data_IF_122826154906
#
_entry.id   IF_122826154906
#
_cell.length_a   1.000
_cell.length_b   1.000
_cell.length_c   1.000
_cell.angle_alpha   90.00
_cell.angle_beta   90.00
_cell.angle_gamma   90.00
#
_symmetry.space_group_name_H-M   'P 1'
#
loop_
_entity.id
_entity.type
_entity.pdbx_description
1 polymer ?
#
# COMPACT_ATOMS: atom_id res chain seq x y z
N UNK A 1 -37.38 -18.30 -36.84
CA UNK A 1 -36.94 -19.14 -35.99
C UNK A 1 -35.48 -18.59 -35.68
N UNK A 2 -34.47 -18.55 -36.48
CA UNK A 2 -33.43 -17.75 -36.68
C UNK A 2 -33.21 -16.51 -36.30
N UNK A 3 -34.28 -15.26 -36.34
CA UNK A 3 -34.10 -14.03 -35.87
C UNK A 3 -34.74 -14.24 -34.85
N UNK A 4 -35.45 -14.96 -33.91
CA UNK A 4 -35.75 -14.78 -32.10
C UNK A 4 -34.22 -15.27 -32.12
N UNK A 5 -33.84 -15.97 -32.66
CA UNK A 5 -32.08 -16.51 -31.75
C UNK A 5 -31.51 -15.49 -31.77
N UNK A 6 -31.19 -14.94 -32.84
CA UNK A 6 -30.50 -13.57 -32.98
C UNK A 6 -30.90 -12.43 -32.02
N UNK A 7 -31.90 -12.11 -31.36
CA UNK A 7 -32.64 -11.42 -30.85
C UNK A 7 -32.36 -11.63 -29.31
N UNK A 8 -32.28 -12.97 -28.91
CA UNK A 8 -31.99 -13.28 -27.81
C UNK A 8 -30.65 -13.25 -27.64
N UNK A 9 -29.36 -13.50 -28.21
CA UNK A 9 -27.73 -13.62 -28.30
C UNK A 9 -27.85 -12.11 -28.05
N UNK A 10 -28.48 -10.93 -28.46
CA UNK A 10 -28.39 -9.56 -28.49
C UNK A 10 -28.86 -9.20 -26.73
N UNK A 11 -29.74 -9.89 -26.50
CA UNK A 11 -30.22 -8.67 -25.54
C UNK A 11 -29.37 -9.33 -23.99
N UNK A 12 -29.06 -11.00 -24.88
CA UNK A 12 -28.33 -11.77 -23.38
C UNK A 12 -26.82 -10.96 -23.19
N UNK A 13 -26.25 -10.60 -24.50
CA UNK A 13 -24.85 -9.60 -24.86
C UNK A 13 -25.14 -8.37 -23.67
N UNK A 14 -26.48 -7.65 -24.23
CA UNK A 14 -26.26 -6.31 -23.61
C UNK A 14 -26.81 -6.34 -22.09
N UNK A 15 -27.01 -7.49 -22.03
CA UNK A 15 -27.43 -7.31 -20.10
C UNK A 15 -26.07 -7.54 -19.52
N UNK A 16 -25.23 -8.74 -20.02
CA UNK A 16 -23.66 -9.08 -19.55
C UNK A 16 -23.01 -7.64 -19.15
N UNK A 17 -23.30 -6.92 -20.66
CA UNK A 17 -22.45 -5.78 -20.91
C UNK A 17 -22.37 -4.84 -19.60
N UNK A 18 -24.03 -4.72 -19.16
CA UNK A 18 -24.62 -3.33 -18.29
C UNK A 18 -23.89 -4.40 -16.92
N UNK A 19 -24.03 -5.56 -17.08
CA UNK A 19 -24.17 -6.34 -15.57
C UNK A 19 -22.54 -5.96 -14.86
N UNK A 20 -21.94 -6.17 -16.13
CA UNK A 20 -20.39 -5.37 -15.71
C UNK A 20 -19.98 -4.09 -15.24
N UNK A 21 -20.23 -3.52 -16.22
CA UNK A 21 -20.21 -2.19 -15.99
C UNK A 21 -20.52 -1.29 -14.56
N UNK A 22 -21.64 -1.95 -14.06
CA UNK A 22 -21.98 -1.93 -12.76
C UNK A 22 -21.18 -2.78 -11.53
N UNK A 23 -20.76 -3.31 -12.11
CA UNK A 23 -19.52 -4.24 -11.36
C UNK A 23 -18.16 -3.42 -10.96
N UNK A 24 -17.95 -3.00 -12.15
CA UNK A 24 -16.69 -2.07 -12.18
C UNK A 24 -16.96 -0.43 -11.19
N UNK A 25 -18.52 -0.22 -11.73
CA UNK A 25 -19.10 1.17 -10.84
C UNK A 25 -18.53 0.79 -9.40
N UNK A 26 -19.24 -0.18 -9.12
CA UNK A 26 -19.74 -0.42 -7.47
C UNK A 26 -18.23 -0.87 -7.00
N UNK A 27 -16.95 -1.42 -7.28
CA UNK A 27 -16.36 -1.86 -6.92
C UNK A 27 -15.10 -0.65 -6.31
N UNK A 28 -15.33 0.55 -7.49
CA UNK A 28 -14.84 1.64 -7.63
C UNK A 28 -15.09 2.52 -6.18
N UNK A 29 -16.39 2.46 -6.17
CA UNK A 29 -17.23 3.53 -5.30
C UNK A 29 -17.04 3.53 -3.55
N UNK A 30 -16.97 1.50 -3.60
CA UNK A 30 -16.73 1.07 -2.49
C UNK A 30 -15.04 1.01 -2.16
N UNK A 31 -14.02 1.04 -3.22
CA UNK A 31 -12.65 1.39 -2.59
C UNK A 31 -12.33 2.78 -2.26
N UNK A 32 -12.98 3.80 -3.17
CA UNK A 32 -13.05 5.22 -2.55
C UNK A 32 -13.09 5.57 -1.95
N UNK A 33 -14.82 5.12 -1.41
CA UNK A 33 -15.39 5.39 0.12
C UNK A 33 -14.24 5.01 1.22
N UNK A 34 -13.57 3.61 0.95
CA UNK A 34 -12.52 2.73 1.84
C UNK A 34 -11.64 3.96 2.37
N UNK A 35 -10.99 4.44 0.94
CA UNK A 35 -9.70 5.46 1.05
C UNK A 35 -10.43 6.60 1.59
N UNK A 36 -11.55 7.06 1.85
CA UNK A 36 -11.57 8.55 2.64
C UNK A 36 -12.04 8.16 4.11
N UNK A 37 -12.20 6.79 4.56
CA UNK A 37 -12.49 6.76 5.42
C UNK A 37 -11.33 6.38 6.27
N UNK A 38 -10.10 5.36 5.20
CA UNK A 38 -9.24 5.21 5.82
C UNK A 38 -7.83 6.93 5.81
N UNK A 39 -8.41 7.85 5.48
CA UNK A 39 -8.18 9.22 5.35
C UNK A 39 -8.33 10.28 6.60
N UNK A 40 -9.55 9.27 7.36
CA UNK A 40 -10.14 9.83 8.46
C UNK A 40 -9.67 9.43 9.60
N UNK A 41 -9.00 7.96 9.42
CA UNK A 41 -8.08 7.65 10.44
C UNK A 41 -6.92 6.52 9.91
N UNK A 42 -6.06 7.05 9.48
CA UNK A 42 -4.53 6.24 8.66
C UNK A 42 -4.07 5.42 9.59
N UNK A 43 -4.17 5.41 10.96
CA UNK A 43 -3.56 4.88 11.65
C UNK A 43 -4.06 2.96 11.69
N UNK A 44 -5.39 3.01 11.42
CA UNK A 44 -5.85 1.86 11.67
C UNK A 44 -5.60 0.39 10.62
N UNK A 45 -5.07 -0.15 11.41
CA UNK A 45 -4.75 -1.25 10.47
C UNK A 45 -5.78 -2.17 9.45
N UNK A 46 -7.09 -1.89 10.43
CA UNK A 46 -8.43 -3.16 10.12
C UNK A 46 -8.41 -2.26 8.47
N UNK A 47 -8.67 -0.89 8.32
CA UNK A 47 -9.20 0.29 7.78
C UNK A 47 -8.04 -0.10 6.12
N UNK A 48 -6.39 -0.03 7.09
CA UNK A 48 -5.54 -0.30 5.83
C UNK A 48 -5.90 -1.50 4.84
N UNK A 49 -5.89 -2.39 5.56
CA UNK A 49 -6.46 -4.10 5.18
C UNK A 49 -7.28 -4.46 4.24
N UNK A 50 -8.46 -3.97 4.70
CA UNK A 50 -9.69 -3.38 3.83
C UNK A 50 -9.99 -2.87 2.79
N UNK A 51 -9.29 -1.33 2.87
CA UNK A 51 -8.79 -0.94 1.68
C UNK A 51 -8.03 -1.35 0.51
N UNK A 52 -6.87 -2.28 1.36
CA UNK A 52 -5.94 -3.07 -0.09
C UNK A 52 -7.07 -4.01 -0.45
N UNK A 53 -7.77 -5.15 0.49
CA UNK A 53 -8.63 -5.66 -0.57
C UNK A 53 -9.42 -5.38 -1.42
N UNK A 54 -10.26 -4.02 -1.05
CA UNK A 54 -10.97 -3.58 -2.01
C UNK A 54 -10.22 -2.73 -3.45
N UNK A 55 -9.20 -2.44 -2.89
CA UNK A 55 -8.33 -2.38 -4.26
C UNK A 55 -7.99 -2.89 -5.64
N UNK A 56 -7.42 -4.34 -4.58
CA UNK A 56 -7.08 -5.54 -5.16
C UNK A 56 -8.47 -6.18 -6.25
N UNK A 57 -9.59 -6.21 -5.37
CA UNK A 57 -11.17 -6.58 -6.21
C UNK A 57 -11.10 -5.74 -7.33
N UNK A 58 -11.01 -4.12 -7.46
CA UNK A 58 -11.13 -3.37 -8.00
C UNK A 58 -10.52 -3.16 -9.44
N UNK A 59 -8.90 -3.37 -9.02
CA UNK A 59 -7.79 -3.70 -10.10
C UNK A 59 -8.10 -4.94 -10.98
N UNK A 60 -8.17 -6.01 -10.05
CA UNK A 60 -8.93 -7.42 -10.61
C UNK A 60 -9.76 -7.69 -11.76
N UNK A 61 -10.85 -6.63 -11.37
CA UNK A 61 -12.25 -6.40 -12.01
C UNK A 61 -11.79 -5.38 -13.35
N UNK A 62 -10.65 -4.92 -13.38
CA UNK A 62 -10.77 -3.63 -14.37
C UNK A 62 -9.52 -4.69 -15.35
N UNK A 63 -9.13 -5.58 -15.20
CA UNK A 63 -8.11 -6.59 -15.71
C UNK A 63 -8.98 -7.58 -16.32
N UNK A 64 -10.35 -7.70 -16.18
CA UNK A 64 -11.13 -8.78 -16.58
C UNK A 64 -10.90 -10.35 -15.96
N UNK A 65 -11.02 -10.32 -14.69
CA UNK A 65 -9.91 -10.95 -13.37
C UNK A 65 -9.40 -12.10 -13.86
N UNK A 66 -7.94 -11.26 -14.87
CA UNK A 66 -6.80 -12.11 -15.15
C UNK A 66 -5.92 -12.12 -14.23
N UNK A 67 -5.92 -11.93 -12.57
CA UNK A 67 -5.38 -11.22 -11.44
C UNK A 67 -4.88 -9.91 -11.46
N UNK A 68 -3.75 -10.15 -10.50
CA UNK A 68 -2.99 -8.60 -9.95
C UNK A 68 -1.44 -8.65 -10.38
N UNK A 69 -1.14 -7.37 -10.76
CA UNK A 69 0.44 -7.73 -11.04
C UNK A 69 0.89 -6.98 -10.05
N UNK A 70 2.59 -7.31 -10.18
CA UNK A 70 3.27 -6.05 -9.04
C UNK A 70 3.24 -4.86 -9.36
N UNK A 71 3.18 -4.63 -10.39
CA UNK A 71 2.81 -3.23 -10.98
C UNK A 71 1.35 -2.60 -10.31
N UNK A 72 0.50 -3.26 -10.72
CA UNK A 72 -0.63 -3.27 -9.76
C UNK A 72 -0.61 -2.72 -8.47
N UNK A 73 0.03 -3.66 -7.75
CA UNK A 73 0.18 -3.78 -6.01
C UNK A 73 0.88 -2.18 -5.57
N UNK A 74 2.13 -2.08 -6.36
CA UNK A 74 2.47 -0.81 -6.34
C UNK A 74 2.16 0.32 -6.02
N UNK A 75 1.27 0.57 -7.71
CA UNK A 75 0.05 1.49 -7.32
C UNK A 75 -0.70 1.73 -6.81
N UNK A 76 -1.30 0.38 -6.09
CA UNK A 76 -2.23 0.70 -5.04
C UNK A 76 -1.71 1.28 -3.61
N UNK A 77 -0.29 0.09 -3.04
CA UNK A 77 0.06 0.84 -2.10
C UNK A 77 0.27 2.34 -2.30
N UNK A 78 0.93 3.00 -2.85
CA UNK A 78 1.32 4.14 -3.38
C UNK A 78 0.12 5.31 -3.53
N UNK A 79 -1.39 4.58 -3.50
CA UNK A 79 -2.26 5.29 -3.58
C UNK A 79 -3.17 5.11 -1.90
N UNK A 80 -2.49 4.38 -1.21
CA UNK A 80 -2.97 3.84 0.07
C UNK A 80 -2.09 5.09 0.87
N UNK A 81 -0.65 5.15 0.84
CA UNK A 81 0.49 5.75 1.62
C UNK A 81 -0.25 7.17 1.06
N UNK A 82 -0.50 7.96 0.04
CA UNK A 82 -0.86 9.25 -0.15
C UNK A 82 -1.93 9.12 0.42
N UNK A 83 -3.05 8.81 0.59
CA UNK A 83 -4.21 8.83 1.42
C UNK A 83 -3.62 8.88 3.14
N UNK A 84 -3.05 8.34 3.26
CA UNK A 84 -2.35 8.15 4.81
C UNK A 84 -1.18 9.10 5.10
N UNK A 85 -0.55 9.71 4.18
CA UNK A 85 0.37 11.24 4.12
C UNK A 85 0.07 12.23 4.82
N UNK A 86 -0.94 12.63 4.68
CA UNK A 86 -1.51 13.81 5.65
C UNK A 86 -1.64 13.79 7.06
N UNK A 87 -1.59 12.51 7.56
CA UNK A 87 -1.25 12.23 9.27
C UNK A 87 0.33 11.58 9.33
N UNK A 88 0.78 11.47 8.60
CA UNK A 88 2.27 11.60 8.85
C UNK A 88 2.75 13.37 9.07
N UNK A 89 2.28 14.30 8.41
CA UNK A 89 2.65 15.56 8.71
C UNK A 89 2.03 15.75 10.19
N UNK A 90 0.70 15.27 10.81
CA UNK A 90 0.67 15.74 12.15
C UNK A 90 1.75 15.23 13.38
N UNK A 91 2.84 14.08 12.82
CA UNK A 91 3.50 13.90 13.90
C UNK A 91 4.34 14.20 13.38
N UNK A 92 5.09 15.45 12.95
CA UNK A 92 5.92 16.05 13.03
C UNK A 92 6.60 17.39 14.66
N UNK A 93 5.10 17.22 15.45
CA UNK A 93 5.19 17.71 16.58
C UNK A 93 5.42 17.00 18.20
N UNK A 94 5.59 16.06 17.60
CA UNK A 94 5.92 15.12 18.91
C UNK A 94 7.14 13.98 19.02
N UNK A 95 8.36 14.85 18.65
CA UNK A 95 9.43 14.50 18.86
C UNK A 95 9.17 15.44 20.74
N UNK A 96 8.53 14.75 21.50
CA UNK A 96 8.47 15.17 23.24
C UNK A 96 9.84 13.57 23.50
N UNK A 97 10.95 14.11 23.98
CA UNK A 97 12.31 13.26 24.65
C UNK A 97 11.71 11.99 25.17
N UNK A 98 12.15 10.55 23.83
CA UNK A 98 12.60 9.23 24.65
C UNK A 98 14.13 9.11 24.52
N UNK A 99 14.31 8.71 25.44
CA UNK A 99 16.00 8.89 26.09
C UNK A 99 17.10 8.32 24.96
N UNK A 100 18.09 9.31 24.88
CA UNK A 100 19.19 8.75 23.40
C UNK A 100 19.81 7.74 23.89
N UNK A 101 19.52 6.67 24.76
CA UNK A 101 19.66 5.56 24.23
C UNK A 101 19.31 4.67 23.72
N UNK A 102 17.98 4.76 22.75
CA UNK A 102 17.22 4.39 21.60
C UNK A 102 17.42 4.52 20.69
N UNK A 103 18.32 5.73 20.60
CA UNK A 103 18.68 6.08 18.80
C UNK A 103 20.55 5.60 18.68
N UNK A 104 20.84 5.40 19.58
CA UNK A 104 22.38 4.80 19.69
C UNK A 104 22.23 3.14 19.37
N UNK A 105 21.13 2.49 20.11
CA UNK A 105 20.80 0.86 19.78
C UNK A 105 20.11 1.00 18.15
N UNK A 106 19.41 1.70 17.80
CA UNK A 106 18.71 1.89 16.28
C UNK A 106 20.24 2.23 15.35
N UNK A 107 20.81 3.28 15.62
CA UNK A 107 22.48 3.43 14.93
C UNK A 107 23.11 2.06 14.56
N UNK A 108 23.65 1.83 16.00
CA UNK A 108 24.35 0.21 15.80
C UNK A 108 23.40 -0.76 14.68
N UNK A 109 22.31 -1.15 15.28
CA UNK A 109 21.54 -2.15 14.37
C UNK A 109 21.42 -1.33 12.84
N UNK A 110 21.55 -0.32 12.37
CA UNK A 110 21.90 -0.26 11.22
C UNK A 110 23.29 -0.57 10.60
N UNK A 111 23.78 0.12 11.28
CA UNK A 111 25.42 -0.12 10.80
C UNK A 111 25.86 -1.59 10.46
N UNK A 112 25.25 -2.73 11.45
CA UNK A 112 24.90 -3.92 11.49
C UNK A 112 24.49 -4.30 10.06
N UNK A 113 23.48 -4.23 9.51
CA UNK A 113 22.93 -4.81 8.37
C UNK A 113 23.50 -3.97 6.95
N UNK A 114 24.67 -2.97 7.37
CA UNK A 114 25.61 -2.32 6.11
C UNK A 114 26.60 -3.50 5.97
N UNK A 115 27.07 -3.70 6.87
CA UNK A 115 28.14 -4.85 6.90
C UNK A 115 27.64 -6.27 6.48
N UNK A 116 26.80 -6.51 7.19
CA UNK A 116 25.64 -8.49 6.41
C UNK A 116 25.79 -8.21 5.26
N UNK A 117 24.77 -6.69 4.24
CA UNK A 117 25.13 -6.91 2.86
C UNK A 117 26.18 -6.42 2.07
N UNK A 118 27.69 -6.40 3.03
CA UNK A 118 28.65 -6.18 2.59
C UNK A 118 28.85 -4.87 1.52
N UNK A 119 28.30 -3.93 2.47
CA UNK A 119 28.00 -2.23 1.83
C UNK A 119 29.32 -1.44 2.42
N UNK A 120 29.95 -2.20 3.65
CA UNK A 120 30.82 -1.15 4.48
C UNK A 120 31.86 -2.84 4.46
N UNK A 121 32.92 -2.59 4.64
CA UNK A 121 34.38 -3.12 5.15
C UNK A 121 34.81 -3.42 6.61
N UNK A 122 35.07 -4.42 7.03
CA UNK A 122 35.73 -4.22 8.47
C UNK A 122 35.55 -3.57 9.09
N UNK A 123 36.83 -2.35 8.39
CA UNK A 123 37.83 -1.48 9.24
C UNK A 123 36.99 -0.28 8.98
N UNK A 124 35.98 0.06 8.32
CA UNK A 124 34.66 1.27 8.35
C UNK A 124 33.79 0.52 9.57
N UNK A 125 33.57 -0.52 9.79
CA UNK A 125 32.43 -1.03 10.69
C UNK A 125 32.92 -0.90 12.09
N UNK A 126 34.28 -1.01 11.92
CA UNK A 126 34.89 -0.79 13.56
C UNK A 126 35.00 1.08 13.91
N UNK A 127 35.36 1.29 12.93
CA UNK A 127 35.42 2.86 13.03
C UNK A 127 34.43 3.18 13.26
N UNK A 128 33.25 3.18 12.78
CA UNK A 128 32.02 3.68 13.04
C UNK A 128 31.13 3.50 13.91
N UNK A 129 31.54 2.01 14.65
CA UNK A 129 31.10 1.67 15.44
C UNK A 129 31.84 2.44 16.93
N UNK A 130 32.98 2.38 16.67
CA UNK A 130 33.52 2.97 18.35
C UNK A 130 33.34 4.67 17.84
N UNK A 131 32.90 5.57 16.68
CA UNK A 131 32.94 6.86 16.93
C UNK A 131 31.06 6.86 17.68
N UNK A 132 29.88 5.80 17.48
CA UNK A 132 28.73 6.12 17.61
C UNK A 132 28.45 5.49 19.58
N UNK A 133 29.74 4.69 19.91
CA UNK A 133 30.10 4.70 21.24
C UNK A 133 30.40 5.63 21.87
N UNK A 134 31.42 5.66 21.27
CA UNK A 134 32.52 7.25 21.99
C UNK A 134 31.23 8.40 22.23
N UNK A 135 30.33 8.50 21.43
CA UNK A 135 28.86 9.71 21.48
C UNK A 135 28.05 9.55 23.09
N UNK A 136 28.27 7.96 23.69
CA UNK A 136 27.63 8.06 25.00
C UNK A 136 28.25 9.03 26.19
#
# INVERSE_FOLDING_TARGET
MIWVILIAVVVIAAWWAHAQEKAKTEAREAYQRSLANLKADPRNADLRQQTLALGRAYSNLMRDKKGQTVFDEVALMNDINAACAGASERSLDVHVAAPLVNDIEARLQKLLSLKQRNLIDEDEYCSRRREILESI
#
